data_IF_256035718531
#
_entry.id   IF_256035718531
#
_cell.length_a   1.000
_cell.length_b   1.000
_cell.length_c   1.000
_cell.angle_alpha   90.00
_cell.angle_beta   90.00
_cell.angle_gamma   90.00
#
_symmetry.space_group_name_H-M   'P 1'
#
loop_
_entity.id
_entity.type
_entity.pdbx_description
1 polymer ?
#
# COMPACT_ATOMS: atom_id res chain seq x y z
N UNK A 1 -2.33 -2.48 -24.81
CA UNK A 1 -1.28 -1.93 -23.59
C UNK A 1 -1.72 -2.69 -22.26
N UNK A 2 -1.25 -3.36 -21.20
CA UNK A 2 -1.80 -4.64 -20.72
C UNK A 2 -1.20 -4.72 -18.90
N UNK A 3 -2.15 -4.42 -18.20
CA UNK A 3 -1.72 -4.42 -17.12
C UNK A 3 -1.36 -5.54 -16.69
N UNK A 4 -0.15 -5.36 -15.32
CA UNK A 4 0.07 -6.55 -14.56
C UNK A 4 -1.10 -7.09 -13.94
N UNK A 5 -1.46 -8.05 -14.91
CA UNK A 5 -2.89 -8.74 -13.71
C UNK A 5 -2.38 -9.55 -12.79
N UNK A 6 -2.95 -9.82 -11.10
CA UNK A 6 -2.55 -10.49 -10.68
C UNK A 6 -1.68 -11.64 -10.22
N UNK A 7 -2.31 -12.81 -11.75
CA UNK A 7 -1.71 -13.46 -11.80
C UNK A 7 -0.09 -13.85 -12.83
N UNK A 8 0.40 -12.38 -12.54
CA UNK A 8 1.84 -12.53 -13.28
C UNK A 8 2.53 -11.91 -11.98
N UNK A 9 1.85 -11.55 -11.09
CA UNK A 9 2.86 -11.13 -9.22
C UNK A 9 3.34 -12.42 -8.74
N UNK A 10 2.55 -13.44 -9.02
CA UNK A 10 3.81 -14.03 -8.26
C UNK A 10 4.79 -14.95 -9.05
N UNK A 11 4.89 -14.70 -10.39
CA UNK A 11 5.81 -14.82 -11.37
C UNK A 11 6.65 -14.07 -11.50
N UNK A 12 6.37 -12.82 -10.60
CA UNK A 12 7.72 -12.02 -10.25
C UNK A 12 8.61 -12.51 -9.93
N UNK A 13 10.21 -11.82 -10.02
CA UNK A 13 11.59 -12.19 -9.17
C UNK A 13 11.83 -10.99 -8.51
N UNK A 14 12.62 -11.41 -7.33
CA UNK A 14 13.50 -10.22 -6.97
C UNK A 14 14.60 -9.97 -7.36
N UNK A 15 14.54 -8.80 -7.84
CA UNK A 15 15.82 -7.93 -8.89
C UNK A 15 17.13 -8.38 -8.14
N UNK A 16 18.23 -8.50 -8.71
CA UNK A 16 19.02 -8.62 -8.48
C UNK A 16 19.96 -7.89 -7.62
N UNK A 17 20.40 -7.99 -6.56
CA UNK A 17 20.94 -7.13 -5.60
C UNK A 17 20.08 -6.60 -4.76
N UNK A 18 19.07 -7.00 -4.30
CA UNK A 18 18.18 -6.99 -3.51
C UNK A 18 18.09 -8.07 -2.55
N UNK A 19 17.48 -7.48 -1.13
CA UNK A 19 17.14 -6.07 -0.58
C UNK A 19 17.90 -5.27 -0.47
N UNK A 20 17.45 -3.89 -0.34
CA UNK A 20 18.45 -2.68 -0.34
C UNK A 20 17.73 -1.66 0.93
N UNK A 21 18.45 -0.95 1.46
CA UNK A 21 18.04 -0.04 2.75
C UNK A 21 17.06 0.92 1.88
N UNK A 22 16.23 1.35 2.70
CA UNK A 22 15.05 1.93 2.06
C UNK A 22 16.02 3.46 2.32
N UNK A 23 16.30 4.09 3.62
CA UNK A 23 17.33 5.35 3.57
C UNK A 23 18.50 5.76 2.73
N UNK A 24 19.19 4.41 2.35
CA UNK A 24 19.93 4.76 1.42
C UNK A 24 19.69 5.08 -0.24
N UNK A 25 18.29 4.05 -0.84
CA UNK A 25 17.69 4.51 -1.80
C UNK A 25 16.22 5.51 -1.83
N UNK A 26 15.90 5.77 -1.30
CA UNK A 26 15.03 6.52 -1.16
C UNK A 26 15.51 7.61 -0.44
N UNK A 27 15.81 9.22 -1.35
CA UNK A 27 16.30 10.47 -0.62
C UNK A 27 15.68 11.23 0.16
N UNK A 28 16.06 11.94 1.20
CA UNK A 28 15.28 12.58 1.81
C UNK A 28 14.50 12.57 2.97
N UNK A 29 14.95 11.56 3.43
CA UNK A 29 14.03 11.32 4.93
C UNK A 29 14.11 12.51 5.78
N UNK A 30 12.72 12.68 7.17
CA UNK A 30 13.35 13.61 7.69
C UNK A 30 13.73 12.87 9.05
N UNK A 31 14.50 13.61 9.79
CA UNK A 31 15.20 13.11 10.89
C UNK A 31 14.18 12.64 11.85
N UNK A 32 13.39 12.91 11.84
CA UNK A 32 12.29 12.58 13.09
C UNK A 32 11.40 11.17 12.73
N UNK A 33 12.02 10.48 11.26
CA UNK A 33 11.40 9.43 11.08
C UNK A 33 12.77 8.68 10.65
N UNK A 34 14.07 8.83 11.47
CA UNK A 34 14.53 7.60 11.48
C UNK A 34 14.94 7.08 12.69
N UNK A 35 14.49 6.03 13.14
CA UNK A 35 14.69 4.67 14.41
C UNK A 35 15.87 5.39 14.90
N UNK A 36 17.30 4.94 14.02
CA UNK A 36 18.53 4.88 13.99
C UNK A 36 19.07 5.70 13.08
N UNK A 37 20.42 6.12 12.76
CA UNK A 37 21.00 6.59 11.08
C UNK A 37 20.86 5.36 10.11
N UNK A 38 20.61 5.76 9.38
CA UNK A 38 20.11 5.06 7.95
C UNK A 38 18.96 4.17 8.40
N UNK A 39 18.19 4.01 9.47
CA UNK A 39 16.45 3.07 9.43
C UNK A 39 15.71 3.49 9.88
N UNK A 40 15.07 3.39 8.89
CA UNK A 40 13.09 3.95 8.97
C UNK A 40 12.65 2.66 8.59
N UNK A 41 11.60 2.81 8.70
CA UNK A 41 10.24 1.23 8.81
C UNK A 41 8.74 2.22 7.73
N UNK A 42 8.27 1.44 7.54
CA UNK A 42 7.04 2.35 6.93
C UNK A 42 6.00 1.54 7.34
N UNK A 43 5.10 1.74 7.62
CA UNK A 43 3.44 1.39 7.92
C UNK A 43 2.54 1.47 6.51
N UNK A 44 2.64 2.07 5.84
CA UNK A 44 1.94 2.07 4.48
C UNK A 44 2.19 2.50 3.25
N UNK A 45 2.31 2.26 2.08
CA UNK A 45 2.70 2.91 1.01
C UNK A 45 1.39 3.39 -0.27
N UNK A 46 1.62 4.76 -0.86
CA UNK A 46 0.94 4.17 -1.95
C UNK A 46 1.71 4.94 -2.97
N UNK A 47 0.96 4.94 -4.82
CA UNK A 47 1.08 5.51 -5.59
C UNK A 47 0.16 6.42 -5.80
N UNK A 48 0.39 8.05 -5.55
CA UNK A 48 -0.48 8.76 -5.60
C UNK A 48 -0.87 9.42 -7.51
N UNK A 49 -2.55 9.54 -7.64
CA UNK A 49 -2.44 10.38 -9.06
C UNK A 49 -2.01 11.31 -9.28
N UNK A 50 -1.21 12.18 -8.52
CA UNK A 50 -0.45 13.24 -8.54
C UNK A 50 1.24 12.85 -9.29
N UNK A 51 1.17 11.73 -9.10
CA UNK A 51 2.29 11.16 -9.69
C UNK A 51 3.82 11.04 -8.28
N UNK A 52 3.24 11.43 -7.43
CA UNK A 52 4.26 11.15 -6.19
C UNK A 52 3.94 10.24 -5.41
N UNK A 53 4.79 9.47 -4.55
CA UNK A 53 4.56 8.32 -3.65
C UNK A 53 4.34 8.55 -2.26
N UNK A 54 3.14 7.97 -1.49
CA UNK A 54 3.02 8.43 -0.57
C UNK A 54 3.47 7.97 0.58
N UNK A 55 3.88 7.87 1.76
CA UNK A 55 4.96 6.92 2.81
C UNK A 55 4.03 6.95 4.12
N UNK A 56 3.72 5.88 4.43
CA UNK A 56 3.09 6.50 6.15
C UNK A 56 3.76 5.72 7.08
N UNK A 57 3.58 6.28 8.49
CA UNK A 57 4.15 6.07 9.52
C UNK A 57 3.74 6.28 10.39
N UNK A 58 2.88 5.69 11.44
CA UNK A 58 2.75 6.20 12.67
C UNK A 58 1.10 7.32 12.09
N UNK A 59 1.18 8.26 12.68
CA UNK A 59 -0.15 9.61 12.87
C UNK A 59 0.52 10.28 11.19
N UNK A 60 1.52 9.93 10.87
CA UNK A 60 2.26 11.04 10.13
C UNK A 60 2.22 10.58 8.37
N UNK A 61 2.61 11.22 7.38
CA UNK A 61 3.06 10.19 6.37
C UNK A 61 4.29 11.37 5.39
N UNK A 62 5.14 11.36 4.86
CA UNK A 62 5.65 11.32 3.69
C UNK A 62 5.09 11.45 2.32
N UNK A 63 5.64 12.57 1.75
CA UNK A 63 5.34 12.86 0.04
C UNK A 63 6.88 12.58 -0.53
N UNK A 64 7.04 11.38 -1.38
CA UNK A 64 7.88 11.37 -2.27
C UNK A 64 8.18 11.54 -3.96
N UNK A 65 8.58 12.36 -4.41
CA UNK A 65 9.27 12.82 -5.76
C UNK A 65 10.01 12.28 -6.69
N UNK A 66 9.28 10.79 -7.21
CA UNK A 66 10.14 10.18 -7.92
C UNK A 66 10.82 10.86 -9.15
N UNK A 67 10.78 11.91 -9.43
CA UNK A 67 11.56 12.91 -10.87
C UNK A 67 12.73 12.91 -9.77
N UNK A 68 12.67 14.41 -8.92
CA UNK A 68 13.80 14.53 -7.70
C UNK A 68 14.22 13.79 -7.13
N UNK A 69 13.57 12.34 -7.05
CA UNK A 69 14.61 11.16 -6.01
C UNK A 69 14.63 11.89 -4.28
N UNK A 70 13.93 12.61 -3.78
CA UNK A 70 13.69 12.68 -2.89
C UNK A 70 12.48 13.03 -2.31
N UNK A 71 11.96 13.20 -0.61
CA UNK A 71 10.99 13.92 -0.24
C UNK A 71 10.79 15.08 -0.72
N UNK A 72 9.70 15.48 -0.73
CA UNK A 72 9.25 16.86 -0.53
C UNK A 72 9.52 17.63 0.61
N UNK A 73 10.01 18.86 0.50
CA UNK A 73 9.61 19.81 1.76
C UNK A 73 8.88 20.06 2.45
N UNK A 74 8.73 20.07 3.84
CA UNK A 74 7.85 20.09 4.82
C UNK A 74 6.80 19.24 4.98
N UNK A 75 7.88 18.33 4.77
CA UNK A 75 7.43 16.61 5.39
C UNK A 75 7.86 16.18 6.74
N UNK A 76 7.89 15.22 7.55
CA UNK A 76 6.12 14.61 7.56
C UNK A 76 5.13 15.63 7.94
N UNK A 77 3.78 15.19 7.19
CA UNK A 77 2.67 15.93 7.80
C UNK A 77 1.74 15.22 8.54
N UNK A 78 1.47 15.37 9.45
CA UNK A 78 0.28 15.24 10.01
C UNK A 78 -1.29 14.19 9.16
N UNK A 79 -1.25 13.22 9.46
CA UNK A 79 -2.48 12.37 8.49
C UNK A 79 -4.06 13.28 8.67
N UNK A 80 -4.05 13.43 9.83
CA UNK A 80 -5.69 13.78 10.15
C UNK A 80 -5.84 15.05 9.63
N UNK A 81 -4.65 16.13 9.39
CA UNK A 81 -4.66 17.55 9.16
C UNK A 81 -5.11 17.71 7.60
N UNK A 82 -4.35 16.59 6.84
CA UNK A 82 -4.44 16.52 5.65
C UNK A 82 -5.61 15.67 4.38
N UNK A 83 -5.65 14.62 5.21
CA UNK A 83 -6.39 13.35 5.04
C UNK A 83 -8.09 13.98 5.19
N UNK A 84 -8.77 14.68 4.90
CA UNK A 84 -9.62 14.81 5.76
C UNK A 84 -11.56 14.48 5.32
N UNK A 85 -12.03 14.21 6.79
CA UNK A 85 -12.99 13.49 6.12
C UNK A 85 -13.14 11.98 7.45
N UNK A 86 -11.88 11.94 8.22
CA UNK A 86 -11.54 10.21 9.10
C UNK A 86 -12.68 10.33 9.99
N UNK A 87 -13.34 9.04 9.81
CA UNK A 87 -14.44 8.95 11.00
C UNK A 87 -13.93 8.71 12.11
N UNK A 88 -15.10 8.94 13.20
CA UNK A 88 -14.55 9.06 14.77
C UNK A 88 -13.87 7.75 15.10
N UNK A 89 -14.73 6.46 14.64
CA UNK A 89 -13.63 5.25 15.24
C UNK A 89 -12.27 5.58 14.54
N UNK A 90 -11.92 5.96 13.52
CA UNK A 90 -10.58 5.40 12.96
C UNK A 90 -9.78 6.56 13.62
N UNK A 91 -10.52 7.78 14.84
CA UNK A 91 -9.64 9.00 15.38
C UNK A 91 -9.39 8.17 16.47
N UNK A 92 -7.54 7.56 17.31
CA UNK A 92 -7.31 7.37 18.52
C UNK A 92 -7.71 8.18 19.52
N UNK A 93 -7.13 7.89 21.14
CA UNK A 93 -7.31 8.90 22.12
C UNK A 93 -6.40 9.55 22.12
N UNK A 94 -5.13 9.69 21.77
CA UNK A 94 -4.47 10.89 21.07
C UNK A 94 -4.68 11.80 20.20
N UNK A 95 -5.79 12.22 19.40
CA UNK A 95 -6.72 13.03 18.16
C UNK A 95 -6.15 12.36 16.58
N UNK A 96 -5.14 11.79 16.96
CA UNK A 96 -4.64 10.98 15.71
C UNK A 96 -5.15 9.76 15.09
N UNK A 97 -5.17 9.37 13.76
CA UNK A 97 -5.11 7.98 12.88
C UNK A 97 -3.46 7.56 12.40
N UNK A 98 -3.87 6.21 12.45
CA UNK A 98 -2.92 5.23 11.70
C UNK A 98 -3.26 4.27 10.89
N UNK A 99 -2.68 3.91 9.93
CA UNK A 99 -3.13 2.98 8.47
C UNK A 99 -2.26 1.78 8.56
N UNK A 100 -2.59 0.82 7.95
CA UNK A 100 -1.92 -0.56 8.28
C UNK A 100 -1.73 -0.92 6.58
N UNK A 101 -2.38 -0.59 5.94
CA UNK A 101 -2.16 -0.47 4.31
C UNK A 101 -3.02 0.80 3.33
N UNK A 102 -2.72 0.94 2.37
CA UNK A 102 -2.87 1.93 1.41
C UNK A 102 -3.05 1.54 -0.06
N UNK A 103 -3.62 1.64 -1.00
CA UNK A 103 -3.17 1.67 -2.41
C UNK A 103 -4.43 2.56 -3.06
N UNK A 104 -3.71 3.42 -4.28
CA UNK A 104 -4.69 4.05 -5.01
C UNK A 104 -5.44 2.98 -6.03
N UNK A 105 -6.49 3.00 -6.56
CA UNK A 105 -6.76 2.64 -7.33
C UNK A 105 -7.39 3.58 -8.36
N UNK A 106 -6.94 3.37 -9.57
CA UNK A 106 -6.95 3.95 -10.87
C UNK A 106 -8.60 4.40 -11.64
N UNK A 107 -9.21 2.80 -11.54
CA UNK A 107 -10.46 2.80 -12.24
C UNK A 107 -11.82 3.50 -11.18
N UNK A 108 -11.82 3.38 -9.89
CA UNK A 108 -12.30 4.12 -8.66
C UNK A 108 -11.98 5.65 -8.51
N UNK A 109 -10.98 5.89 -8.88
CA UNK A 109 -10.27 6.91 -8.39
C UNK A 109 -9.89 7.77 -7.52
N UNK A 110 -10.13 6.66 -6.57
CA UNK A 110 -9.98 6.44 -4.77
C UNK A 110 -8.24 5.88 -4.19
N UNK A 111 -8.38 6.49 -3.19
CA UNK A 111 -7.60 5.70 -2.22
C UNK A 111 -7.99 4.79 -1.29
N UNK A 112 -7.57 4.03 -0.68
CA UNK A 112 -8.15 3.10 0.04
C UNK A 112 -7.05 2.80 0.98
N UNK A 113 -7.63 3.41 2.29
CA UNK A 113 -6.93 2.83 3.61
C UNK A 113 -7.51 1.98 4.63
N UNK A 114 -6.69 1.05 4.93
CA UNK A 114 -6.67 -0.29 6.04
C UNK A 114 -6.52 -0.21 7.28
N UNK A 115 -7.61 -0.44 8.44
CA UNK A 115 -7.14 0.00 9.88
C UNK A 115 -7.76 -1.55 10.42
N UNK A 116 -6.73 -2.89 11.07
CA UNK A 116 -7.57 -3.67 11.74
C UNK A 116 -8.85 -4.48 9.90
N UNK A 117 -9.94 -4.73 10.35
CA UNK A 117 -10.81 -5.10 9.98
C UNK A 117 -11.13 -4.48 8.93
N UNK A 118 -10.98 -3.24 9.07
CA UNK A 118 -11.91 -1.92 8.53
C UNK A 118 -11.18 -1.57 7.43
N UNK A 119 -12.02 -0.77 6.59
CA UNK A 119 -11.60 0.32 5.48
C UNK A 119 -12.06 1.36 5.11
N UNK A 120 -11.75 2.11 4.83
CA UNK A 120 -11.84 3.80 4.22
C UNK A 120 -12.29 3.80 2.64
N UNK A 121 -12.75 4.45 2.21
CA UNK A 121 -12.35 5.17 0.99
C UNK A 121 -12.25 6.27 0.41
N UNK A 122 -11.39 7.04 0.16
CA UNK A 122 -10.74 8.13 0.25
C UNK A 122 -11.43 8.87 -0.76
N UNK A 123 -11.76 10.25 -1.09
CA UNK A 123 -11.37 10.83 -2.52
C UNK A 123 -10.63 11.56 -2.57
N UNK A 124 -9.40 12.03 -3.17
CA UNK A 124 -8.45 12.85 -3.76
C UNK A 124 -9.00 14.33 -3.53
N UNK A 125 -8.94 15.14 -2.69
CA UNK A 125 -9.24 16.53 -2.43
C UNK A 125 -10.58 16.62 -2.04
N UNK A 126 -11.62 15.89 -2.12
CA UNK A 126 -12.83 15.90 -1.58
C UNK A 126 -12.82 15.40 0.23
N UNK A 127 -12.12 14.10 0.84
CA UNK A 127 -12.54 13.28 1.60
C UNK A 127 -12.84 11.80 1.43
N UNK A 128 -12.67 11.32 2.82
CA UNK A 128 -13.76 10.22 2.92
C UNK A 128 -14.67 10.13 2.59
N UNK A 129 -15.20 9.24 1.83
CA UNK A 129 -16.87 8.90 1.43
C UNK A 129 -17.45 8.46 2.55
N UNK A 130 -18.81 9.45 2.22
CA UNK A 130 -19.61 8.74 3.34
C UNK A 130 -20.24 6.90 3.47
N UNK A 131 -20.15 6.87 4.32
CA UNK A 131 -20.96 5.35 4.52
C UNK A 131 -19.64 4.40 5.14
N UNK A 132 -18.37 5.19 5.27
CA UNK A 132 -17.10 4.70 5.75
C UNK A 132 -17.01 5.29 7.16
N UNK A 133 -16.06 4.04 8.02
CA UNK A 133 -15.62 2.35 7.50
C UNK A 133 -16.92 2.21 7.11
N UNK A 134 -15.68 0.79 6.55
CA UNK A 134 -16.68 -0.77 6.07
C UNK A 134 -15.91 -1.75 6.49
N UNK A 135 -16.38 -3.04 7.31
CA UNK A 135 -15.46 -4.07 7.50
C UNK A 135 -15.69 -4.46 6.22
N UNK A 136 -13.93 -5.28 6.19
CA UNK A 136 -13.29 -5.23 5.28
C UNK A 136 -13.74 -6.68 4.39
N UNK A 137 -13.90 -7.76 5.54
CA UNK A 137 -14.56 -9.44 4.93
C UNK A 137 -15.68 -8.93 4.55
N UNK A 138 -16.66 -7.91 4.51
CA UNK A 138 -18.08 -8.15 4.20
C UNK A 138 -18.41 -7.10 2.88
N UNK A 139 -17.35 -6.50 2.22
CA UNK A 139 -17.36 -5.66 1.09
C UNK A 139 -16.62 -6.56 -0.03
N UNK A 140 -15.33 -6.81 0.44
CA UNK A 140 -14.11 -7.50 -0.34
C UNK A 140 -14.77 -9.18 -0.38
N UNK A 141 -15.77 -9.42 -1.37
CA UNK A 141 -15.85 -10.62 -1.75
C UNK A 141 -14.98 -11.83 -1.40
N UNK A 142 -15.16 -12.59 -0.39
CA UNK A 142 -14.35 -13.78 -0.47
C UNK A 142 -12.66 -13.16 0.44
N UNK A 143 -12.45 -12.35 0.76
CA UNK A 143 -11.63 -12.19 1.49
C UNK A 143 -11.35 -13.20 2.68
N UNK A 144 -12.31 -13.86 3.53
CA UNK A 144 -11.94 -14.92 4.07
C UNK A 144 -11.55 -15.78 3.88
N UNK A 145 -11.82 -16.19 2.60
CA UNK A 145 -10.72 -17.42 1.98
C UNK A 145 -9.62 -17.42 1.91
N UNK A 146 -9.08 -15.82 1.53
CA UNK A 146 -8.16 -15.22 1.34
C UNK A 146 -6.86 -15.48 2.70
N UNK A 147 -7.72 -15.70 3.61
CA UNK A 147 -7.00 -16.19 4.93
C UNK A 147 -5.39 -14.99 5.19
N UNK A 148 -5.80 -13.81 5.00
CA UNK A 148 -5.11 -12.66 5.06
C UNK A 148 -4.59 -11.81 6.41
N UNK A 149 -6.21 -12.32 7.26
CA UNK A 149 -6.65 -11.29 8.22
C UNK A 149 -6.88 -9.94 7.55
N UNK A 150 -6.04 -9.00 8.77
CA UNK A 150 -5.96 -7.56 7.86
C UNK A 150 -4.78 -7.45 7.36
N UNK A 151 -5.37 -6.68 6.16
CA UNK A 151 -4.47 -6.04 4.88
C UNK A 151 -3.32 -5.42 5.88
N UNK A 152 -2.09 -5.91 5.69
CA UNK A 152 -1.01 -5.08 6.48
C UNK A 152 -0.11 -4.97 5.05
N UNK A 153 -0.20 -5.11 4.38
CA UNK A 153 0.13 -4.48 2.99
C UNK A 153 -0.56 -4.14 1.79
N UNK A 154 -0.58 -3.94 0.58
CA UNK A 154 -1.84 -3.57 0.06
C UNK A 154 -0.88 -2.72 -1.37
N UNK A 155 -0.27 -3.75 -3.00
CA UNK A 155 -0.11 -3.39 -3.99
C UNK A 155 -1.07 -3.47 -5.15
N UNK A 156 -0.98 -1.78 -5.48
CA UNK A 156 -2.40 -2.17 -6.88
C UNK A 156 -1.12 -2.64 -8.21
N UNK A 157 -1.89 -3.32 -8.82
CA UNK A 157 -0.88 -4.24 -9.94
C UNK A 157 -1.67 -3.55 -11.50
N UNK A 158 -2.12 -2.84 -11.13
CA UNK A 158 -3.30 -2.90 -12.42
C UNK A 158 -4.09 -1.52 -12.13
N UNK A 159 -5.26 -1.09 -12.84
CA UNK A 159 -6.21 -0.16 -12.62
C UNK A 159 -7.02 -0.53 -11.69
N UNK A 160 -7.44 -2.30 -11.43
CA UNK A 160 -8.42 -2.91 -11.05
C UNK A 160 -7.93 -3.66 -9.96
N UNK A 161 -6.69 -3.56 -9.73
CA UNK A 161 -6.09 -5.24 -9.64
C UNK A 161 -5.16 -4.63 -8.12
N UNK A 162 -5.18 -5.24 -7.26
CA UNK A 162 -4.70 -5.53 -5.91
C UNK A 162 -4.21 -6.58 -5.58
N UNK A 163 -3.41 -6.79 -4.92
CA UNK A 163 -2.61 -7.91 -3.85
C UNK A 163 -2.24 -7.21 -2.64
N UNK A 164 -3.04 -8.07 -1.71
CA UNK A 164 -2.93 -7.89 -0.15
C UNK A 164 -2.36 -8.95 0.71
N UNK A 165 -1.70 -8.91 1.44
CA UNK A 165 -0.51 -9.20 2.21
C UNK A 165 -1.34 -9.32 3.83
N UNK A 166 -0.96 -10.29 3.98
CA UNK A 166 -1.17 -10.84 6.18
C UNK A 166 -1.18 -11.59 6.53
N UNK A 167 -0.48 -11.66 7.52
CA UNK A 167 -0.98 -13.40 8.50
C UNK A 167 0.08 -14.31 7.67
N UNK A 168 1.93 -13.78 6.90
CA UNK A 168 2.41 -14.75 5.79
C UNK A 168 1.65 -15.59 4.45
N UNK A 169 0.54 -14.59 4.36
CA UNK A 169 -0.26 -14.93 3.54
C UNK A 169 -0.33 -13.72 2.38
N UNK A 170 -0.77 -14.50 1.04
CA UNK A 170 -0.89 -13.14 0.16
C UNK A 170 -2.07 -13.56 -0.93
N UNK A 171 -2.95 -12.81 -1.40
CA UNK A 171 -4.23 -13.22 -2.62
C UNK A 171 -4.40 -12.08 -3.58
N UNK A 172 -4.46 -12.04 -4.71
CA UNK A 172 -4.62 -11.19 -5.28
C UNK A 172 -6.45 -10.99 -5.71
N UNK A 173 -6.94 -9.86 -5.74
CA UNK A 173 -8.12 -9.35 -5.87
C UNK A 173 -8.44 -8.10 -6.89
N UNK A 174 -9.30 -8.47 -7.30
CA UNK A 174 -10.00 -7.89 -8.49
C UNK A 174 -11.31 -7.01 -7.93
N UNK A 175 -10.94 -5.08 -8.20
CA UNK A 175 -11.96 -4.58 -7.78
C UNK A 175 -13.35 -4.69 -8.80
N UNK A 176 -14.31 -4.69 -8.57
CA UNK A 176 -15.49 -4.62 -9.05
C UNK A 176 -16.09 -3.57 -10.30
N UNK A 177 -17.09 -3.18 -10.78
CA UNK A 177 -17.57 -2.22 -11.23
C UNK A 177 -18.55 -1.58 -10.50
N UNK A 178 -18.71 -1.77 -9.53
CA UNK A 178 -19.76 -1.41 -8.65
C UNK A 178 -19.13 -0.32 -7.77
N UNK A 179 -19.68 -0.12 -6.45
CA UNK A 179 -19.02 1.04 -5.58
C UNK A 179 -17.79 1.32 -5.09
N UNK A 180 -17.64 -0.52 -4.20
CA UNK A 180 -16.90 -1.66 -3.74
C UNK A 180 -17.64 -2.91 -4.17
N UNK A 181 -16.34 -3.91 -3.81
CA UNK A 181 -16.37 -5.27 -4.16
C UNK A 181 -15.71 -5.50 -5.36
N UNK A 182 -16.16 -6.49 -5.53
CA UNK A 182 -14.96 -7.64 -6.83
C UNK A 182 -14.66 -9.53 -6.62
N UNK A 183 -13.93 -9.33 -6.75
CA UNK A 183 -13.79 -10.97 -5.93
C UNK A 183 -12.38 -11.74 -5.94
N UNK A 184 -12.14 -12.25 -5.28
CA UNK A 184 -11.00 -13.05 -5.24
C UNK A 184 -10.67 -13.36 -6.68
N UNK A 185 -9.52 -13.51 -7.17
CA UNK A 185 -8.46 -14.10 -8.72
C UNK A 185 -9.29 -15.36 -8.27
N UNK A 186 -9.79 -15.81 -8.97
CA UNK A 186 -9.09 -17.92 -9.74
C UNK A 186 -8.57 -18.11 -10.24
N UNK A 187 -7.39 -17.02 -10.33
CA UNK A 187 -5.77 -18.12 -10.70
C UNK A 187 -4.71 -17.27 -9.36
N UNK A 188 -5.49 -16.71 -8.71
CA UNK A 188 -4.55 -16.77 -6.80
C UNK A 188 -3.49 -17.91 -7.15
N UNK A 189 -2.20 -17.72 -7.66
CA UNK A 189 -1.20 -18.42 -7.74
C UNK A 189 -0.68 -19.13 -6.49
N UNK A 190 -0.66 -20.32 -5.87
CA UNK A 190 0.10 -21.07 -4.98
C UNK A 190 0.92 -20.24 -4.75
N UNK A 191 1.55 -19.50 -4.18
CA UNK A 191 3.06 -18.98 -3.65
C UNK A 191 3.65 -18.07 -3.93
N UNK A 192 4.02 -16.96 -2.93
CA UNK A 192 4.92 -15.63 -3.12
C UNK A 192 5.79 -15.57 -3.86
N UNK A 193 6.15 -14.43 -4.61
CA UNK A 193 7.20 -14.71 -5.59
C UNK A 193 8.48 -15.27 -5.28
N UNK A 194 8.86 -15.72 -6.62
CA UNK A 194 9.79 -16.24 -6.76
C UNK A 194 11.35 -15.59 -6.03
N UNK A 195 11.83 -16.33 -5.10
CA UNK A 195 12.64 -15.70 -4.45
C UNK A 195 12.68 -14.65 -2.97
N UNK A 196 11.60 -14.25 -2.70
CA UNK A 196 11.38 -13.17 -1.74
C UNK A 196 11.50 -14.23 -0.54
N UNK A 197 12.21 -13.81 0.24
CA UNK A 197 12.14 -14.44 1.50
C UNK A 197 11.49 -13.70 2.84
N UNK A 198 10.76 -13.10 2.61
CA UNK A 198 10.16 -12.31 3.45
C UNK A 198 8.32 -12.66 3.76
N UNK A 199 8.08 -12.74 5.21
CA UNK A 199 6.08 -13.05 4.94
C UNK A 199 6.35 -11.70 5.82
N UNK A 200 4.92 -11.69 5.74
CA UNK A 200 4.48 -10.40 6.48
C UNK A 200 5.35 -8.63 5.99
N UNK A 201 5.21 -8.56 4.98
CA UNK A 201 5.66 -7.16 4.65
C UNK A 201 5.14 -6.13 5.47
N UNK A 202 5.81 -4.82 5.66
CA UNK A 202 4.70 -3.60 6.32
C UNK A 202 4.28 -2.90 4.81
N UNK A 203 4.79 -2.58 4.35
CA UNK A 203 4.00 -2.08 2.91
C UNK A 203 4.29 -1.88 1.59
N UNK A 204 3.77 -1.68 0.85
CA UNK A 204 3.60 -2.09 -0.52
C UNK A 204 3.05 -1.05 -1.47
N UNK A 205 4.04 -0.96 -2.70
CA UNK A 205 4.33 0.23 -3.56
C UNK A 205 4.16 -0.12 -4.64
N UNK A 206 3.57 0.01 -5.71
CA UNK A 206 3.36 0.05 -7.43
C UNK A 206 4.35 1.06 -7.70
N UNK A 207 5.03 0.85 -8.68
CA UNK A 207 5.78 1.72 -9.82
C UNK A 207 5.31 2.80 -10.29
N UNK A 208 6.07 3.24 -10.84
CA UNK A 208 5.39 4.41 -11.72
C UNK A 208 6.07 3.85 -13.51
N UNK A 209 6.60 2.97 -13.67
CA UNK A 209 7.38 2.02 -14.38
C UNK A 209 5.99 0.86 -14.44
N UNK A 210 5.60 0.16 -15.62
CA UNK A 210 4.97 -1.14 -15.76
C UNK A 210 6.08 -2.45 -15.05
N UNK A 211 5.15 -3.15 -15.07
CA UNK A 211 5.91 -4.35 -14.43
C UNK A 211 6.53 -4.39 -13.27
N UNK A 212 6.64 -3.31 -12.37
CA UNK A 212 7.54 -3.47 -11.50
C UNK A 212 6.74 -3.29 -10.10
N UNK A 213 6.95 -3.25 -8.93
CA UNK A 213 6.59 -3.08 -7.79
C UNK A 213 7.52 -2.85 -6.41
N UNK A 214 7.48 -2.38 -5.19
CA UNK A 214 8.32 -2.75 -4.23
C UNK A 214 7.56 -3.19 -3.11
N UNK A 215 8.31 -3.82 -2.64
CA UNK A 215 7.72 -4.63 -1.02
C UNK A 215 9.01 -4.20 -0.07
N UNK A 216 8.05 -3.14 0.88
CA UNK A 216 9.02 -2.85 2.54
C UNK A 216 8.75 -3.57 3.23
N UNK A 217 9.78 -4.27 4.02
CA UNK A 217 9.80 -4.64 5.59
C UNK A 217 10.88 -4.30 6.61
N UNK A 218 10.87 -4.13 7.58
CA UNK A 218 11.73 -3.19 8.71
C UNK A 218 12.55 -2.02 7.64
N UNK A 219 14.19 -1.56 7.57
CA UNK A 219 14.23 -0.56 6.83
C UNK A 219 14.76 -1.32 5.83
N UNK A 220 14.47 -2.56 4.83
CA UNK A 220 14.92 -2.59 3.72
C UNK A 220 13.40 -2.93 3.16
N UNK A 221 13.64 -2.74 1.54
CA UNK A 221 12.97 -2.89 0.63
C UNK A 221 12.91 -4.11 -0.53
N UNK A 222 12.19 -4.44 -1.43
CA UNK A 222 12.85 -5.48 -2.35
C UNK A 222 12.04 -4.74 -3.33
N UNK A 223 12.55 -5.29 -4.83
CA UNK A 223 11.75 -4.59 -6.12
C UNK A 223 11.49 -5.85 -6.72
N UNK A 224 10.71 -6.06 -7.27
CA UNK A 224 10.13 -6.83 -7.89
C UNK A 224 9.89 -6.96 -9.17
N UNK A 225 10.20 -7.52 -10.00
CA UNK A 225 10.22 -6.99 -11.99
C UNK A 225 9.62 -8.37 -12.11
N UNK A 226 9.13 -8.22 -13.92
CA UNK A 226 9.14 -9.34 -14.82
C UNK A 226 10.74 -9.70 -15.58
N UNK A 227 11.55 -8.44 -15.65
CA UNK A 227 12.72 -9.05 -16.58
C UNK A 227 13.76 -9.56 -15.16
#
# INVERSE_FOLDING_TARGET
>A
MTDIFPYQFSQLKVDEDYPKNIVDNWGGWPESWLIEPGVTRLDAALHHPNGKFYFFRGSEYCRYDPKRRTMDDDYPRNIVDVWTGWPSSWINDDGETRVDAAFYSGSKRKVYFFKGDEYIRYAPGVGVDDDYPKITANEFNGWHLMNVGSAKCAVSTGSRDVVFMGQGRWAGYRMGHGNDGGGIMPQSPDGWPTGTQWDNPDAGLDSTKWGRCYIFKGSQYLRLSQD
#
